data_IF_442398641606
#
_entry.id   IF_442398641606
#
_cell.length_a   1.000
_cell.length_b   1.000
_cell.length_c   1.000
_cell.angle_alpha   90.00
_cell.angle_beta   90.00
_cell.angle_gamma   90.00
#
_symmetry.space_group_name_H-M   'P 1'
#
loop_
_entity.id
_entity.type
_entity.pdbx_description
1 polymer ?
#
# COMPACT_ATOMS: atom_id res chain seq x y z
N UNK A 1 -24.72 7.77 -1.35
CA UNK A 1 -24.01 7.76 0.20
C UNK A 1 -22.77 7.51 0.45
N UNK A 2 -22.60 5.90 -0.86
CA UNK A 2 -20.92 5.40 -0.41
C UNK A 2 -20.11 5.06 -1.53
N UNK A 3 -19.93 5.82 -2.34
CA UNK A 3 -19.10 6.10 -3.78
C UNK A 3 -18.08 7.64 -2.65
N UNK A 4 -18.46 7.61 -1.49
CA UNK A 4 -18.32 8.57 -0.32
C UNK A 4 -18.42 7.92 0.69
N UNK A 5 -17.34 7.30 1.20
CA UNK A 5 -16.80 7.29 2.34
C UNK A 5 -14.90 7.18 2.25
N UNK A 6 -14.66 6.02 0.94
CA UNK A 6 -13.61 4.49 0.90
C UNK A 6 -12.76 5.52 0.35
N UNK A 7 -12.93 6.52 -0.85
CA UNK A 7 -11.80 7.51 -1.48
C UNK A 7 -11.59 8.28 -0.42
N UNK A 8 -12.73 9.10 0.31
CA UNK A 8 -12.57 10.16 1.20
C UNK A 8 -11.86 9.55 2.24
N UNK A 9 -10.56 10.46 2.32
CA UNK A 9 -10.17 11.80 1.78
C UNK A 9 -8.51 11.43 1.59
N UNK A 10 -8.06 11.62 0.78
CA UNK A 10 -6.89 11.47 0.58
C UNK A 10 -5.67 12.58 1.14
N UNK A 11 -6.62 13.47 1.24
CA UNK A 11 -5.95 14.93 1.88
C UNK A 11 -5.99 14.39 3.26
N UNK A 12 -7.42 13.71 4.31
CA UNK A 12 -6.65 13.27 5.09
C UNK A 12 -5.69 12.20 5.57
N UNK A 13 -5.48 11.43 4.53
CA UNK A 13 -4.48 10.61 4.41
C UNK A 13 -3.15 10.78 4.56
N UNK A 14 -2.73 11.95 3.35
CA UNK A 14 -2.04 12.59 3.06
C UNK A 14 -1.28 13.60 4.65
N UNK A 15 -2.27 14.53 5.17
CA UNK A 15 -1.70 14.40 6.59
C UNK A 15 -1.44 13.56 7.58
N UNK A 16 -2.44 12.74 7.80
CA UNK A 16 -1.64 11.55 8.49
C UNK A 16 -0.40 11.03 8.36
N UNK A 17 -0.07 11.10 7.12
CA UNK A 17 1.48 10.96 6.81
C UNK A 17 2.57 11.34 7.19
N UNK A 18 2.14 12.54 6.77
CA UNK A 18 3.09 13.80 7.07
C UNK A 18 3.33 14.24 8.87
N UNK A 19 1.98 13.96 9.60
CA UNK A 19 2.27 13.35 11.04
C UNK A 19 2.71 12.74 11.39
N UNK A 20 2.43 11.52 10.63
CA UNK A 20 3.42 10.54 10.70
C UNK A 20 4.77 10.49 10.52
N UNK A 21 5.38 11.28 10.17
CA UNK A 21 6.94 12.11 10.26
C UNK A 21 7.28 13.08 10.86
N UNK A 22 6.60 13.02 12.19
CA UNK A 22 6.86 13.87 13.14
C UNK A 22 7.65 13.35 14.24
N UNK A 23 8.28 13.79 15.12
CA UNK A 23 9.04 13.30 16.12
C UNK A 23 8.06 13.10 17.26
N UNK A 24 6.88 13.74 16.99
CA UNK A 24 5.90 13.96 18.21
C UNK A 24 5.21 12.43 18.61
N UNK A 25 4.70 11.72 17.46
CA UNK A 25 4.81 10.14 17.45
C UNK A 25 5.40 9.23 17.97
N UNK A 26 6.74 9.15 17.56
CA UNK A 26 7.71 8.70 18.14
C UNK A 26 7.68 7.20 17.30
N UNK A 27 8.59 6.38 16.81
CA UNK A 27 8.26 5.54 15.82
C UNK A 27 8.00 4.33 15.66
N UNK A 28 7.35 3.98 16.74
CA UNK A 28 6.35 2.98 16.79
C UNK A 28 5.14 3.39 16.24
N UNK A 29 4.36 4.46 16.77
CA UNK A 29 3.68 4.96 16.37
C UNK A 29 3.85 5.31 14.91
N UNK A 30 4.58 6.21 14.40
CA UNK A 30 4.76 6.63 13.16
C UNK A 30 4.24 5.84 11.90
N UNK A 31 5.25 4.15 12.46
CA UNK A 31 4.91 2.98 11.65
C UNK A 31 3.33 2.50 11.24
N UNK A 32 2.48 2.42 12.89
CA UNK A 32 1.39 1.94 12.75
C UNK A 32 0.46 3.06 11.88
N UNK A 33 0.77 4.46 11.81
CA UNK A 33 0.04 5.26 11.49
C UNK A 33 0.37 5.13 10.13
N UNK A 34 1.55 5.08 9.09
CA UNK A 34 1.75 4.64 8.19
C UNK A 34 1.13 3.50 7.31
N UNK A 35 0.91 2.49 8.46
CA UNK A 35 0.57 1.04 8.01
C UNK A 35 -1.06 1.04 8.49
N UNK A 36 -1.46 1.84 9.18
CA UNK A 36 -2.96 2.17 8.84
C UNK A 36 -3.72 2.79 7.52
N UNK A 37 -2.82 3.78 6.96
CA UNK A 37 -3.00 4.58 5.80
C UNK A 37 -2.94 3.84 4.66
N UNK A 38 -2.29 2.90 4.57
CA UNK A 38 -1.83 2.19 3.54
C UNK A 38 -3.26 0.68 3.44
N UNK A 39 -4.03 0.25 4.57
CA UNK A 39 -4.79 -0.29 4.26
C UNK A 39 -5.92 -0.05 3.27
N UNK A 40 -5.83 1.47 2.87
CA UNK A 40 -7.05 2.39 2.38
C UNK A 40 -6.67 3.09 1.06
N UNK A 41 -4.78 3.41 1.34
CA UNK A 41 -4.17 3.93 0.24
C UNK A 41 -3.24 3.49 0.01
N UNK A 42 -2.76 2.16 -0.22
CA UNK A 42 -1.57 1.22 -0.24
C UNK A 42 -0.33 2.60 -1.59
N UNK A 43 -1.28 3.09 -2.82
CA UNK A 43 -0.56 3.46 -4.06
C UNK A 43 0.00 4.61 -3.73
N UNK A 44 -0.74 6.14 -3.06
CA UNK A 44 -0.48 6.79 -2.14
C UNK A 44 0.80 6.45 -1.22
N UNK A 45 0.56 5.63 0.04
CA UNK A 45 1.34 5.30 0.89
C UNK A 45 3.16 4.83 0.36
N UNK A 46 2.81 3.83 -0.55
CA UNK A 46 3.80 3.50 -1.28
C UNK A 46 4.59 5.11 -1.75
N UNK A 47 4.30 5.91 -2.79
CA UNK A 47 5.03 7.03 -3.32
C UNK A 47 5.68 7.58 -1.75
N UNK A 48 4.77 8.11 -1.12
CA UNK A 48 5.10 8.86 -0.53
C UNK A 48 6.17 8.15 0.75
N UNK A 49 6.29 6.79 0.78
CA UNK A 49 7.53 6.23 1.72
C UNK A 49 8.64 6.08 0.75
N UNK A 50 8.40 6.11 -0.64
CA UNK A 50 9.79 5.96 -1.02
C UNK A 50 10.07 7.27 -1.56
N UNK A 51 9.46 8.45 -1.66
CA UNK A 51 9.86 9.91 -1.25
C UNK A 51 10.91 10.20 -0.25
N UNK A 52 10.13 9.55 1.24
CA UNK A 52 10.51 9.77 2.81
C UNK A 52 11.41 8.74 2.60
N UNK A 53 11.74 7.75 1.90
CA UNK A 53 12.69 6.27 2.44
C UNK A 53 13.68 6.26 3.58
N UNK A 54 14.57 7.31 3.79
CA UNK A 54 15.64 7.35 5.19
C UNK A 54 14.75 7.16 6.59
N UNK A 55 13.90 8.15 6.73
CA UNK A 55 13.09 8.79 7.89
C UNK A 55 11.51 7.51 7.90
N UNK A 56 11.65 7.08 6.88
CA UNK A 56 10.23 5.92 6.55
C UNK A 56 10.72 4.67 7.42
N UNK A 57 12.30 4.22 6.72
CA UNK A 57 13.15 2.59 7.19
C UNK A 57 13.59 3.58 8.31
N UNK A 58 13.85 4.58 9.38
CA UNK A 58 13.82 5.12 10.53
C UNK A 58 13.25 4.40 11.60
N UNK A 59 11.95 4.22 11.46
CA UNK A 59 10.57 3.93 12.08
C UNK A 59 10.59 2.38 12.53
N UNK A 60 11.51 1.43 11.77
CA UNK A 60 11.45 0.30 11.63
C UNK A 60 13.12 -0.17 12.46
N UNK A 61 13.45 -1.72 12.71
CA UNK A 61 14.24 -2.18 12.77
C UNK A 61 15.31 -2.30 11.64
N UNK A 62 16.47 -2.56 11.32
CA UNK A 62 17.56 -2.52 10.30
C UNK A 62 16.99 -4.28 9.89
N UNK A 63 16.71 -4.97 10.23
CA UNK A 63 16.02 -6.19 9.72
C UNK A 63 15.14 -6.60 8.91
N UNK A 64 14.04 -5.45 8.55
CA UNK A 64 13.00 -4.86 8.56
C UNK A 64 12.94 -4.12 7.64
N UNK A 65 14.23 -3.36 7.05
CA UNK A 65 13.90 -2.00 6.06
C UNK A 65 13.05 -2.93 4.69
N UNK A 66 14.36 -3.81 4.49
CA UNK A 66 14.17 -4.09 2.89
C UNK A 66 12.48 -4.64 3.01
N UNK A 67 12.03 -5.05 3.66
CA UNK A 67 10.36 -5.82 3.52
C UNK A 67 9.32 -4.31 4.16
N UNK A 68 9.82 -3.62 4.35
CA UNK A 68 8.94 -2.83 4.67
C UNK A 68 7.77 -2.00 4.08
N UNK A 69 9.04 -0.99 2.82
CA UNK A 69 8.54 -0.27 1.79
C UNK A 69 7.43 -1.32 0.81
N UNK A 70 7.89 -2.73 0.81
CA UNK A 70 7.05 -3.61 -0.17
C UNK A 70 5.42 -4.11 0.48
N UNK A 71 5.74 -4.20 1.97
CA UNK A 71 4.50 -4.36 2.61
C UNK A 71 3.67 -3.16 2.25
N UNK A 72 3.93 -2.27 2.55
CA UNK A 72 2.98 -0.44 2.23
C UNK A 72 2.30 -1.02 1.12
N UNK A 73 2.57 -1.72 -0.05
CA UNK A 73 1.89 -1.71 -1.26
C UNK A 73 1.13 -2.91 -1.19
N UNK A 74 1.16 -4.11 -0.19
CA UNK A 74 0.25 -5.16 -0.49
C UNK A 74 -0.62 -5.25 -1.31
N UNK A 75 -2.01 -4.18 -0.62
CA UNK A 75 -3.37 -4.12 -0.78
C UNK A 75 -3.69 -3.31 -1.84
N UNK A 76 -2.64 -2.79 -2.90
CA UNK A 76 -2.66 -1.90 -4.55
C UNK A 76 -3.36 -2.92 -5.39
N UNK A 77 -4.34 -2.61 -6.04
CA UNK A 77 -4.65 -3.55 -6.65
C UNK A 77 -4.59 -2.69 -8.60
N UNK A 78 -3.63 -1.35 -8.75
CA UNK A 78 -3.25 -0.64 -9.70
C UNK A 78 -1.82 -1.47 -10.42
N UNK A 79 -2.57 -1.71 -11.31
CA UNK A 79 -1.15 -2.50 -11.99
C UNK A 79 0.07 -2.00 -12.47
N UNK A 80 0.14 0.31 -11.94
CA UNK A 80 1.06 1.04 -11.78
C UNK A 80 2.22 0.54 -10.80
N UNK A 81 1.52 -0.10 -9.42
CA UNK A 81 2.31 -0.11 -8.80
C UNK A 81 3.74 -1.68 -9.22
N UNK A 82 3.09 -2.57 -10.09
CA UNK A 82 4.08 -3.59 -10.48
C UNK A 82 4.96 -3.26 -10.82
N UNK A 83 5.78 -1.78 -11.42
CA UNK A 83 6.48 -1.10 -11.79
C UNK A 83 6.93 -0.41 -10.88
N UNK A 84 6.54 0.32 -10.12
CA UNK A 84 6.94 1.00 -9.03
C UNK A 84 8.14 0.06 -8.00
N UNK A 85 7.24 -1.42 -7.95
CA UNK A 85 8.15 -2.41 -6.87
C UNK A 85 9.18 -2.81 -7.76
N UNK A 86 9.41 -3.00 -9.42
CA UNK A 86 10.44 -3.85 -9.96
C UNK A 86 11.67 -2.69 -9.64
N UNK A 87 11.05 -1.11 -9.90
CA UNK A 87 12.38 -0.29 -9.75
C UNK A 87 12.74 -0.35 -8.08
N UNK A 88 12.26 0.01 -7.46
CA UNK A 88 12.45 -0.68 -6.12
C UNK A 88 13.48 -2.29 -5.76
N UNK A 89 13.22 -3.27 -6.30
CA UNK A 89 13.39 -4.51 -6.41
C UNK A 89 15.11 -3.95 -6.83
N UNK A 90 15.65 -2.92 -7.85
CA UNK A 90 16.89 -2.87 -7.73
C UNK A 90 17.80 -1.62 -7.15
N UNK A 91 17.32 -1.67 -6.08
CA UNK A 91 17.94 -0.79 -5.11
C UNK A 91 18.45 -1.38 -4.07
N UNK A 92 18.84 -1.95 -3.56
CA UNK A 92 19.30 -3.48 -2.99
C UNK A 92 19.30 -5.00 -3.06
N UNK A 93 20.41 -5.75 -3.32
CA UNK A 93 20.01 -7.46 -2.93
C UNK A 93 18.91 -7.72 -2.53
N UNK A 94 18.73 -7.02 -1.35
CA UNK A 94 17.69 -7.35 -0.20
C UNK A 94 15.97 -6.99 -0.09
N UNK A 95 16.17 -5.81 -1.23
CA UNK A 95 15.17 -5.38 -1.52
C UNK A 95 14.35 -6.01 -2.69
N UNK A 96 14.79 -7.02 -3.59
CA UNK A 96 14.64 -8.15 -4.24
C UNK A 96 13.52 -9.19 -4.21
N UNK A 97 13.86 -9.74 -3.45
CA UNK A 97 12.64 -11.15 -3.01
C UNK A 97 12.25 -10.24 -2.15
N UNK A 98 11.67 -9.18 -1.26
CA UNK A 98 10.60 -8.77 -0.87
C UNK A 98 9.66 -8.23 -1.89
N UNK A 99 10.01 -7.58 -2.47
CA UNK A 99 9.14 -6.81 -3.82
C UNK A 99 8.75 -7.95 -4.88
N UNK A 100 9.26 -8.86 -5.05
CA UNK A 100 8.93 -10.14 -5.75
C UNK A 100 7.63 -11.00 -5.43
N UNK A 101 7.51 -10.92 -3.97
CA UNK A 101 6.86 -11.51 -3.38
C UNK A 101 5.26 -10.51 -3.25
N UNK A 102 5.19 -8.95 -2.87
CA UNK A 102 4.40 -8.15 -3.44
C UNK A 102 4.11 -7.95 -4.59
N UNK A 103 4.83 -8.31 -5.35
CA UNK A 103 4.27 -8.37 -7.11
C UNK A 103 3.07 -9.11 -7.38
N UNK A 104 3.57 -10.33 -7.14
CA UNK A 104 3.07 -11.35 -7.24
C UNK A 104 1.65 -11.42 -6.22
N UNK A 105 1.69 -10.98 -5.43
CA UNK A 105 0.38 -10.73 -4.32
C UNK A 105 -0.77 -9.89 -5.42
N UNK A 106 0.09 -8.33 -5.53
CA UNK A 106 -0.81 -7.65 -6.58
C UNK A 106 -1.25 -8.20 -7.63
N UNK A 107 -0.43 -9.04 -8.52
CA UNK A 107 -1.20 -9.14 -9.94
C UNK A 107 -2.31 -10.26 -9.51
N UNK A 108 -2.10 -11.28 -8.44
CA UNK A 108 -3.44 -12.47 -7.95
C UNK A 108 -4.44 -11.57 -7.64
N UNK A 109 -4.21 -9.99 -6.50
CA UNK A 109 -5.43 -9.20 -6.42
C UNK A 109 -6.12 -8.33 -7.55
N UNK A 110 -5.40 -8.17 -8.53
CA UNK A 110 -5.53 -7.54 -10.16
C UNK A 110 -6.80 -8.61 -10.84
N UNK A 111 -6.14 -9.74 -10.55
CA UNK A 111 -6.71 -10.83 -11.38
C UNK A 111 -7.61 -11.04 -10.75
N UNK A 112 -8.24 -11.19 -10.01
CA UNK A 112 -9.36 -11.52 -8.93
C UNK A 112 -10.40 -10.79 -8.67
N UNK A 113 -10.00 -9.66 -9.03
CA UNK A 113 -11.16 -8.09 -9.04
C UNK A 113 -11.26 -8.23 -10.47
N UNK A 114 -10.67 -8.64 -11.56
CA UNK A 114 -11.35 -8.25 -13.22
C UNK A 114 -12.07 -9.93 -13.35
N UNK A 115 -11.88 -10.81 -12.62
CA UNK A 115 -12.60 -12.29 -12.95
C UNK A 115 -14.04 -12.28 -11.99
N UNK A 116 -14.00 -12.15 -11.47
CA UNK A 116 -14.85 -12.09 -10.05
C UNK A 116 -15.66 -11.38 -10.07
N UNK A 117 -15.46 -9.88 -10.26
CA UNK A 117 -16.09 -8.55 -9.55
C UNK A 117 -17.49 -8.76 -10.63
N UNK A 118 -17.28 -9.04 -12.46
CA UNK A 118 -18.18 -9.46 -12.97
C UNK A 118 -19.28 -10.32 -12.46
N UNK A 119 -18.78 -11.28 -12.36
CA UNK A 119 -20.21 -12.58 -11.60
C UNK A 119 -20.26 -12.42 -10.55
N UNK A 120 -19.98 -11.47 -9.35
CA UNK A 120 -21.07 -11.17 -8.16
C UNK A 120 -21.80 -10.07 -8.56
N UNK A 121 -21.34 -9.51 -9.95
CA UNK A 121 -22.18 -7.79 -9.85
C UNK A 121 -23.38 -8.24 -10.56
N UNK A 122 -23.57 -9.81 -11.72
CA UNK A 122 -24.57 -9.82 -12.32
C UNK A 122 -25.11 -11.27 -11.36
N UNK A 123 -24.83 -11.90 -10.58
CA UNK A 123 -25.53 -12.57 -9.28
C UNK A 123 -26.57 -11.81 -8.69
N UNK A 124 -25.98 -10.34 -7.70
CA UNK A 124 -26.62 -9.71 -7.28
C UNK A 124 -27.63 -8.64 -8.01
N UNK A 125 -27.32 -8.96 -9.33
CA UNK A 125 -28.69 -8.33 -10.55
C UNK A 125 -29.51 -8.80 -10.63
N UNK A 126 -29.19 -10.55 -11.07
CA UNK A 126 -30.30 -11.38 -10.94
C UNK A 126 -31.03 -11.74 -10.26
N UNK A 127 -30.52 -11.60 -8.46
CA UNK A 127 -31.19 -12.40 -7.31
C UNK A 127 -31.29 -11.86 -6.06
N UNK A 128 -31.35 -9.76 -6.25
CA UNK A 128 -31.41 -9.20 -5.54
C UNK A 128 -32.11 -7.97 -5.55
N UNK A 129 -33.58 -8.63 -5.93
CA UNK A 129 -34.95 -7.75 -6.17
C UNK A 129 -35.79 -8.57 -4.84
#
# INVERSE_FOLDING_TARGET
YRLLGGVRDTALAQRALELALTDEAGPGNSSQIIGAVAVLHPDLVFDFALQHREKVESFVDVSSRSRYLPRLAWRSADPAMIGKLEDYALMTPQSRKPADITISMIRDRIRVRQTRLPDITQWLAAHGS
#
